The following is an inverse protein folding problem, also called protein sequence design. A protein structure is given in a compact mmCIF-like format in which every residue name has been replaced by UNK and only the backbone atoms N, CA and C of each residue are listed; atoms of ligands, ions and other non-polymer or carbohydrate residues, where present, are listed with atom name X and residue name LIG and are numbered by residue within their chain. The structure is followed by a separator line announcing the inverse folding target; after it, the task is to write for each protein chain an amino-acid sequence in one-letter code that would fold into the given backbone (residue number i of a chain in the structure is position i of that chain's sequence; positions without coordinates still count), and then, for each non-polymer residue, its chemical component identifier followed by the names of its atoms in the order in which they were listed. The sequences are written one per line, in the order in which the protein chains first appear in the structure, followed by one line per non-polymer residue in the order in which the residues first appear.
data_IF_444587054638
#
_entry.id   IF_444587054638
#
_cell.length_a   1.000
_cell.length_b   1.000
_cell.length_c   1.000
_cell.angle_alpha   90.00
_cell.angle_beta   90.00
_cell.angle_gamma   90.00
#
_symmetry.space_group_name_H-M   'P 1'
#
loop_
_entity.id
_entity.type
_entity.pdbx_description
1 polymer ?
#
# COMPACT_ATOMS: atom_id res chain seq x y z
N UNK A 1 0.40 -7.29 6.01
CA UNK A 1 1.09 -7.99 7.00
C UNK A 1 1.98 -9.01 6.42
N UNK A 2 2.63 -9.96 7.27
CA UNK A 2 3.20 -11.48 6.94
C UNK A 2 2.28 -12.05 7.31
N UNK A 3 2.03 -12.89 5.95
CA UNK A 3 1.52 -14.27 5.96
C UNK A 3 1.82 -15.37 6.61
N UNK A 4 1.34 -15.98 6.97
CA UNK A 4 1.58 -17.62 7.75
C UNK A 4 2.46 -17.98 7.42
N UNK A 5 2.64 -18.16 6.17
CA UNK A 5 3.75 -18.92 5.23
C UNK A 5 4.20 -16.99 4.43
N UNK A 6 5.63 -16.76 4.53
CA UNK A 6 6.18 -15.77 4.22
C UNK A 6 6.42 -15.91 2.80
N UNK A 7 6.50 -16.98 1.84
CA UNK A 7 6.70 -17.07 0.85
C UNK A 7 5.13 -17.43 0.15
N UNK A 8 4.61 -16.61 -0.10
CA UNK A 8 3.06 -16.71 -0.35
C UNK A 8 3.28 -17.46 -2.10
N UNK A 9 4.10 -17.02 -2.75
CA UNK A 9 4.52 -17.89 -3.96
C UNK A 9 5.03 -19.11 -4.41
N UNK A 10 5.84 -19.72 -2.77
CA UNK A 10 6.73 -20.53 -3.43
C UNK A 10 6.48 -22.00 -1.57
N UNK A 11 5.85 -23.06 -1.72
CA UNK A 11 5.51 -23.61 -0.75
C UNK A 11 6.05 -25.31 -1.21
N UNK A 12 7.30 -24.84 -1.98
CA UNK A 12 8.60 -25.80 -2.28
C UNK A 12 9.33 -25.97 -1.22
N UNK A 13 10.34 -26.61 -1.48
CA UNK A 13 11.59 -26.63 -0.60
C UNK A 13 12.54 -25.02 -0.95
N UNK A 14 12.47 -24.28 -1.51
CA UNK A 14 13.08 -22.88 -1.39
C UNK A 14 12.06 -22.01 -0.48
N UNK A 15 10.97 -22.35 -0.19
CA UNK A 15 9.96 -21.60 0.74
C UNK A 15 10.27 -21.79 2.21
N UNK A 16 9.66 -20.49 2.61
CA UNK A 16 9.56 -20.81 4.41
C UNK A 16 9.17 -21.35 4.58
N UNK A 17 8.98 -22.63 5.95
CA UNK A 17 7.79 -23.35 6.31
C UNK A 17 6.55 -21.72 7.00
N UNK A 18 5.90 -22.69 7.14
CA UNK A 18 4.79 -21.76 7.98
C UNK A 18 4.69 -21.92 9.22
N UNK A 19 5.14 -20.83 9.89
CA UNK A 19 4.67 -20.05 11.40
C UNK A 19 3.74 -21.02 12.17
N UNK A 20 2.48 -21.38 11.86
CA UNK A 20 1.84 -22.19 12.74
C UNK A 20 0.96 -23.35 11.10
N UNK A 21 2.11 -24.27 11.47
CA UNK A 21 1.38 -25.53 10.58
C UNK A 21 -0.03 -25.85 10.52
N UNK A 22 0.05 -26.19 12.10
CA UNK A 22 -1.57 -26.81 12.72
C UNK A 22 -2.98 -25.63 12.21
N UNK A 23 -2.35 -24.28 12.69
CA UNK A 23 -3.26 -23.37 12.07
C UNK A 23 -3.64 -23.13 10.84
N UNK A 24 -2.86 -23.25 9.59
CA UNK A 24 -2.70 -23.28 8.32
C UNK A 24 -3.70 -24.47 7.92
N UNK A 25 -3.36 -25.76 8.61
CA UNK A 25 -4.28 -27.40 8.02
C UNK A 25 -5.33 -26.77 8.42
N UNK A 26 -6.25 -26.65 9.64
CA UNK A 26 -7.20 -25.73 10.31
C UNK A 26 -7.81 -24.65 9.13
N UNK A 27 -7.46 -24.14 8.82
CA UNK A 27 -7.61 -22.93 7.78
C UNK A 27 -8.35 -23.74 6.54
N UNK A 28 -7.46 -24.59 6.25
CA UNK A 28 -7.51 -24.88 4.63
C UNK A 28 -8.80 -25.99 4.79
N UNK A 29 -8.72 -26.80 5.98
CA UNK A 29 -9.98 -27.74 6.05
C UNK A 29 -11.00 -27.32 6.38
N UNK A 30 -11.44 -25.80 7.19
CA UNK A 30 -12.25 -25.68 7.44
C UNK A 30 -12.64 -24.76 5.81
N UNK A 31 -12.07 -24.13 5.24
CA UNK A 31 -12.52 -23.69 3.79
C UNK A 31 -13.10 -24.66 2.90
N UNK A 32 -12.09 -25.99 3.00
CA UNK A 32 -12.94 -26.96 2.12
C UNK A 32 -14.78 -27.26 2.70
N UNK A 33 -14.44 -27.50 3.49
CA UNK A 33 -15.91 -27.98 4.15
C UNK A 33 -17.01 -26.63 4.34
N UNK A 34 -16.15 -25.69 4.51
CA UNK A 34 -17.22 -24.32 4.33
C UNK A 34 -17.86 -24.47 2.89
N UNK A 35 -17.77 -25.31 1.93
CA UNK A 35 -17.88 -25.06 0.46
C UNK A 35 -16.50 -24.20 -0.41
N UNK A 36 -15.83 -23.73 0.07
CA UNK A 36 -14.82 -23.12 -0.65
C UNK A 36 -15.09 -21.59 -0.51
N UNK A 37 -16.13 -21.26 0.53
CA UNK A 37 -16.39 -20.04 0.46
C UNK A 37 -15.38 -18.67 1.09
N UNK A 38 -15.03 -17.95 0.58
CA UNK A 38 -13.61 -16.74 0.71
C UNK A 38 -14.69 -16.29 1.88
N UNK A 39 -15.75 -15.80 1.78
CA UNK A 39 -16.26 -14.60 2.81
C UNK A 39 -16.37 -15.52 3.82
N UNK A 40 -16.22 -16.87 3.82
CA UNK A 40 -16.65 -17.71 5.46
C UNK A 40 -15.26 -17.61 6.33
N UNK A 41 -13.84 -18.06 5.40
CA UNK A 41 -12.65 -18.03 5.73
C UNK A 41 -12.06 -16.32 6.19
N UNK A 42 -12.25 -15.19 5.55
CA UNK A 42 -12.20 -14.30 6.26
C UNK A 42 -12.74 -13.83 7.29
N UNK A 43 -14.22 -14.48 7.64
CA UNK A 43 -14.75 -14.09 8.35
C UNK A 43 -14.36 -14.58 10.00
N UNK A 44 -13.64 -15.83 9.49
CA UNK A 44 -13.56 -16.46 10.96
C UNK A 44 -11.58 -16.16 10.77
N UNK A 45 -11.10 -15.40 9.91
CA UNK A 45 -9.81 -14.90 10.42
C UNK A 45 -9.95 -13.33 11.38
N UNK A 46 -11.22 -12.45 10.41
CA UNK A 46 -11.43 -11.27 11.08
C UNK A 46 -12.01 -11.35 12.89
N UNK A 47 -13.03 -12.49 12.64
CA UNK A 47 -13.88 -12.54 14.40
C UNK A 47 -12.76 -13.74 15.28
N UNK A 48 -11.60 -13.48 14.69
CA UNK A 48 -10.92 -15.01 15.46
C UNK A 48 -9.96 -13.56 16.89
N UNK A 49 -9.66 -14.27 18.02
CA UNK A 49 -9.53 -13.22 18.94
C UNK A 49 -7.57 -12.52 18.73
N UNK A 50 -6.98 -13.43 18.19
CA UNK A 50 -5.73 -13.06 17.45
C UNK A 50 -6.17 -11.70 16.87
N UNK A 51 -7.39 -11.65 15.64
CA UNK A 51 -6.82 -10.54 14.73
C UNK A 51 -7.31 -9.09 15.31
N UNK A 52 -8.39 -9.91 16.43
CA UNK A 52 -8.60 -8.49 17.19
C UNK A 52 -8.35 -8.05 18.48
N UNK A 53 -7.10 -8.81 19.16
CA UNK A 53 -6.15 -8.10 19.91
C UNK A 53 -5.84 -7.14 19.56
N UNK A 54 -5.29 -6.39 20.56
CA UNK A 54 -4.87 -4.73 21.18
C UNK A 54 -3.66 -5.22 19.83
N UNK A 55 -3.09 -3.71 19.13
CA UNK A 55 -2.40 -3.24 18.22
C UNK A 55 -0.97 -2.53 18.97
N UNK A 56 -1.60 -2.62 20.42
CA UNK A 56 -0.47 -1.94 21.28
C UNK A 56 0.89 -3.31 21.60
N UNK A 57 1.98 -2.25 21.31
CA UNK A 57 3.78 -2.87 21.45
C UNK A 57 3.26 -3.46 22.81
N UNK A 58 4.26 -4.66 23.03
CA UNK A 58 3.96 -5.58 24.06
C UNK A 58 5.48 -6.00 24.80
N UNK A 59 6.17 -5.34 25.40
CA UNK A 59 7.48 -4.79 26.10
C UNK A 59 8.11 -6.90 26.15
N UNK A 60 7.41 -7.05 26.50
CA UNK A 60 7.77 -8.22 27.28
C UNK A 60 8.10 -9.59 25.94
N UNK A 61 7.62 -8.94 24.76
CA UNK A 61 8.09 -9.78 23.13
C UNK A 61 9.13 -9.29 22.95
N UNK A 62 9.68 -8.07 22.94
CA UNK A 62 10.37 -7.15 21.95
C UNK A 62 11.77 -8.19 22.01
N UNK A 63 12.46 -8.98 22.64
CA UNK A 63 13.40 -9.56 22.89
C UNK A 63 13.23 -11.06 22.44
N UNK A 64 11.62 -11.79 22.55
CA UNK A 64 11.66 -12.89 22.15
C UNK A 64 11.11 -13.02 21.06
N UNK A 65 10.22 -12.56 20.45
CA UNK A 65 9.77 -12.84 19.32
C UNK A 65 9.32 -10.81 18.69
N UNK A 66 10.96 -10.18 18.09
CA UNK A 66 10.99 -9.38 17.64
C UNK A 66 10.16 -8.96 15.92
N UNK A 67 9.89 -10.38 15.66
CA UNK A 67 9.32 -10.18 14.04
C UNK A 67 7.78 -10.61 14.40
N UNK A 68 7.25 -10.31 15.44
CA UNK A 68 5.70 -11.02 15.40
C UNK A 68 5.46 -11.62 15.00
N UNK A 69 5.99 -12.76 15.02
CA UNK A 69 5.63 -14.63 14.63
C UNK A 69 4.88 -14.77 15.09
N UNK A 70 4.71 -14.40 16.28
CA UNK A 70 2.97 -15.13 17.25
C UNK A 70 1.83 -14.48 17.59
N UNK A 71 1.83 -13.69 16.18
CA UNK A 71 0.73 -13.07 16.00
C UNK A 71 0.10 -11.91 17.17
N UNK A 72 0.91 -12.00 18.08
CA UNK A 72 0.91 -11.05 19.29
C UNK A 72 0.10 -9.67 19.02
N UNK A 73 0.37 -8.91 18.44
CA UNK A 73 -0.28 -7.44 18.01
C UNK A 73 -0.17 -7.64 16.28
N UNK A 74 -1.06 -6.45 16.30
CA UNK A 74 -1.08 -5.80 14.66
C UNK A 74 0.42 -5.36 13.91
N UNK A 75 1.21 -5.71 12.78
CA UNK A 75 2.35 -4.91 12.86
C UNK A 75 1.73 -3.69 11.96
N UNK A 76 2.65 -2.84 12.16
CA UNK A 76 2.38 -1.07 11.98
C UNK A 76 3.52 -1.41 10.19
N UNK A 77 2.97 -0.97 9.48
CA UNK A 77 3.02 -0.88 8.37
C UNK A 77 3.04 0.30 7.53
N UNK A 78 3.96 0.10 6.28
CA UNK A 78 3.74 1.83 5.26
C UNK A 78 2.33 1.80 4.66
N UNK A 79 1.97 2.47 4.49
CA UNK A 79 0.86 2.31 3.01
C UNK A 79 1.37 2.55 2.01
N UNK A 80 0.54 2.23 1.34
CA UNK A 80 1.10 1.59 -0.15
C UNK A 80 0.99 2.71 -1.18
N UNK A 81 1.59 3.16 -2.48
CA UNK A 81 2.18 4.20 -2.92
C UNK A 81 0.74 5.26 -3.14
N UNK A 82 -0.21 4.55 -3.79
CA UNK A 82 -1.65 4.94 -4.07
C UNK A 82 -2.27 5.75 -2.70
N UNK A 83 -1.77 4.66 -1.74
CA UNK A 83 -2.64 5.63 -0.21
C UNK A 83 -1.63 6.30 0.67
N UNK A 84 -0.90 6.80 0.08
CA UNK A 84 0.26 7.84 0.88
C UNK A 84 0.10 8.94 -0.32
N UNK A 85 -0.85 8.98 -0.96
CA UNK A 85 -1.47 9.88 -1.76
C UNK A 85 -2.83 10.29 -1.00
N UNK A 86 -3.48 9.39 -1.40
CA UNK A 86 -5.02 9.75 -0.42
C UNK A 86 -4.90 9.66 0.85
N UNK A 87 -4.08 9.20 1.78
CA UNK A 87 -4.32 9.62 2.61
C UNK A 87 -3.38 11.41 2.94
N UNK A 88 -2.73 12.28 2.82
CA UNK A 88 -2.09 13.47 2.39
C UNK A 88 -3.57 14.22 1.96
N UNK A 89 -4.01 14.02 0.75
CA UNK A 89 -5.45 14.70 0.04
C UNK A 89 -6.35 14.53 1.19
N UNK A 90 -6.81 13.41 2.23
CA UNK A 90 -7.62 13.49 3.18
C UNK A 90 -7.57 14.19 4.36
N UNK A 91 -6.23 14.06 4.65
CA UNK A 91 -5.33 15.22 5.86
C UNK A 91 -5.63 16.11 5.42
N UNK A 92 -4.96 17.08 3.76
CA UNK A 92 -5.54 18.15 3.92
C UNK A 92 -6.50 19.07 3.59
N UNK A 93 -8.16 18.04 3.62
CA UNK A 93 -9.18 18.20 2.71
C UNK A 93 -9.32 18.48 1.44
N UNK A 94 -8.32 18.33 0.51
CA UNK A 94 -8.46 18.81 -1.02
C UNK A 94 -9.07 17.32 -1.47
N UNK A 95 -9.11 16.08 -1.03
CA UNK A 95 -9.58 15.02 -1.93
C UNK A 95 -10.94 15.17 -2.07
N UNK A 96 -10.87 14.52 -3.51
CA UNK A 96 -12.29 14.31 -4.20
C UNK A 96 -12.98 13.31 -3.72
N UNK A 97 -13.90 13.15 -3.50
CA UNK A 97 -14.10 11.42 -2.71
C UNK A 97 -15.02 10.68 -4.01
N UNK A 98 -15.10 11.34 -5.30
CA UNK A 98 -15.80 10.96 -6.62
C UNK A 98 -14.74 9.61 -6.78
N UNK A 99 -15.66 8.17 -7.08
CA UNK A 99 -15.31 7.07 -7.55
C UNK A 99 -16.35 7.32 -8.60
N UNK A 100 -15.35 6.49 -9.80
CA UNK A 100 -15.27 6.07 -11.09
C UNK A 100 -14.59 7.23 -12.03
N UNK A 101 -14.56 7.08 -13.64
CA UNK A 101 -14.12 8.07 -14.81
C UNK A 101 -13.06 7.75 -14.91
N UNK A 102 -12.53 8.73 -15.60
CA UNK A 102 -11.25 8.15 -16.51
C UNK A 102 -9.72 8.50 -15.73
N UNK A 103 -8.82 8.16 -15.75
CA UNK A 103 -7.67 8.40 -15.53
C UNK A 103 -7.18 10.17 -15.21
N UNK A 104 -6.24 10.40 -14.25
CA UNK A 104 -6.28 11.96 -14.09
C UNK A 104 -4.94 11.92 -13.93
N UNK A 105 -4.01 13.35 -14.13
CA UNK A 105 -2.42 13.55 -14.46
C UNK A 105 -2.29 14.10 -13.12
N UNK A 106 -2.05 14.58 -12.01
CA UNK A 106 -1.71 15.03 -10.79
C UNK A 106 -0.22 15.90 -11.20
N UNK A 107 0.31 16.69 -10.83
CA UNK A 107 1.54 17.45 -10.41
C UNK A 107 2.58 16.67 -10.70
N UNK A 108 3.45 16.44 -12.10
CA UNK A 108 4.62 15.98 -11.52
C UNK A 108 5.56 16.92 -12.15
N UNK A 109 7.12 16.18 -11.89
CA UNK A 109 8.11 17.09 -11.62
C UNK A 109 8.15 17.04 -13.53
N UNK A 110 8.89 18.12 -14.19
CA UNK A 110 9.63 18.64 -15.37
C UNK A 110 10.96 17.35 -16.11
N UNK A 111 10.85 16.69 -17.10
CA UNK A 111 12.14 15.91 -17.59
C UNK A 111 11.64 14.35 -17.23
N UNK A 112 10.68 13.96 -16.60
CA UNK A 112 10.54 12.56 -15.96
C UNK A 112 10.37 11.58 -17.17
N UNK A 113 9.80 11.80 -18.40
CA UNK A 113 9.91 11.44 -19.86
C UNK A 113 11.03 11.64 -20.92
N UNK A 114 11.99 12.71 -20.41
CA UNK A 114 13.53 13.01 -21.28
C UNK A 114 13.74 11.56 -21.58
N UNK A 115 13.79 10.76 -20.92
CA UNK A 115 14.94 9.39 -21.25
C UNK A 115 13.81 8.66 -21.95
N UNK A 116 12.56 8.66 -22.20
CA UNK A 116 11.55 7.75 -23.03
C UNK A 116 11.71 7.69 -24.74
N UNK A 117 12.26 6.61 -25.08
CA UNK A 117 11.64 6.84 -26.49
C UNK A 117 10.87 7.44 -27.38
N UNK A 118 9.71 7.67 -26.97
CA UNK A 118 8.40 8.25 -27.44
C UNK A 118 8.37 9.75 -26.17
N UNK A 119 7.86 11.16 -26.75
CA UNK A 119 7.48 11.93 -26.29
C UNK A 119 6.27 11.86 -25.95
N UNK A 120 6.41 11.62 -24.26
CA UNK A 120 4.83 11.56 -23.56
C UNK A 120 4.38 12.82 -23.58
N UNK A 121 3.36 13.09 -23.51
CA UNK A 121 2.34 14.56 -23.15
C UNK A 121 1.96 14.08 -21.76
N UNK A 122 2.00 14.83 -20.98
CA UNK A 122 1.80 14.90 -19.43
C UNK A 122 0.82 16.22 -19.11
N UNK A 123 -0.08 16.37 -19.81
CA UNK A 123 -0.88 17.50 -19.45
C UNK A 123 -1.96 17.75 -17.79
N UNK A 124 -1.41 18.29 -16.82
CA UNK A 124 -1.86 18.16 -15.79
C UNK A 124 -2.91 18.47 -15.48
N UNK A 125 -3.59 17.30 -14.81
CA UNK A 125 -5.05 18.01 -14.79
C UNK A 125 -5.39 19.20 -13.34
N UNK A 126 -6.46 19.82 -13.81
CA UNK A 126 -7.07 20.82 -13.02
C UNK A 126 -8.65 20.57 -12.14
N UNK A 127 -9.04 21.70 -11.13
CA UNK A 127 -9.98 21.91 -10.59
C UNK A 127 -9.75 20.40 -9.46
N UNK A 128 -11.13 19.57 -10.03
CA UNK A 128 -11.49 18.50 -8.76
C UNK A 128 -10.36 16.86 -9.57
N UNK A 129 -10.23 16.56 -10.36
CA UNK A 129 -9.42 15.80 -11.29
C UNK A 129 -8.32 16.05 -10.75
N UNK A 130 -7.73 17.37 -10.10
CA UNK A 130 -5.95 17.21 -9.41
C UNK A 130 -5.74 16.67 -8.33
N UNK A 131 -7.27 16.20 -7.56
CA UNK A 131 -7.00 15.61 -6.49
C UNK A 131 -7.83 14.72 -6.12
N UNK A 132 -7.93 13.80 -7.00
CA UNK A 132 -8.15 12.38 -7.14
C UNK A 132 -7.55 11.59 -6.56
N UNK A 133 -8.09 10.23 -6.13
CA UNK A 133 -7.42 9.44 -5.48
C UNK A 133 -6.31 8.69 -6.07
N UNK A 134 -5.18 8.04 -5.55
CA UNK A 134 -3.89 7.72 -6.14
C UNK A 134 -4.23 6.87 -7.37
N UNK A 135 -5.39 5.97 -7.22
CA UNK A 135 -5.77 4.81 -7.69
C UNK A 135 -6.39 5.03 -8.85
N UNK A 136 -6.69 6.61 -9.81
CA UNK A 136 -7.02 7.25 -10.81
C UNK A 136 -5.69 7.56 -11.51
N UNK A 137 -4.68 7.79 -10.53
CA UNK A 137 -3.43 8.36 -11.32
C UNK A 137 -2.96 7.70 -12.29
N UNK A 138 -2.93 8.28 -13.65
CA UNK A 138 -2.52 7.83 -14.89
C UNK A 138 -1.21 7.25 -14.69
N UNK A 139 -0.98 6.29 -15.31
CA UNK A 139 0.95 6.35 -15.92
C UNK A 139 1.07 5.19 -16.68
N UNK A 140 2.19 5.52 -17.20
CA UNK A 140 2.98 4.73 -18.26
C UNK A 140 3.44 3.01 -17.80
N UNK A 141 3.39 2.16 -18.68
CA UNK A 141 4.08 1.00 -18.31
C UNK A 141 5.55 0.59 -18.18
N UNK A 142 6.00 1.48 -19.00
CA UNK A 142 7.47 1.50 -18.96
C UNK A 142 7.76 3.57 -18.17
N UNK A 143 7.48 3.55 -17.96
CA UNK A 143 7.52 5.16 -17.12
C UNK A 143 6.31 5.32 -16.29
N UNK A 144 6.39 4.98 -15.11
CA UNK A 144 5.40 5.29 -14.09
C UNK A 144 5.69 6.60 -13.66
N UNK A 145 4.50 7.17 -13.07
CA UNK A 145 4.67 8.04 -12.28
C UNK A 145 5.25 8.11 -10.87
N UNK A 146 6.29 9.20 -10.73
CA UNK A 146 7.17 9.10 -9.88
C UNK A 146 7.28 8.66 -9.14
N UNK A 147 5.79 9.10 -8.27
CA UNK A 147 5.55 8.56 -6.47
C UNK A 147 4.66 7.26 -6.32
N UNK A 148 4.65 6.47 -7.85
CA UNK A 148 4.47 5.22 -7.62
C UNK A 148 5.84 4.04 -7.52
N UNK A 149 6.75 4.50 -8.18
CA UNK A 149 8.43 4.21 -8.72
C UNK A 149 8.95 4.34 -7.09
N UNK A 150 8.71 5.14 -6.35
CA UNK A 150 9.74 5.74 -4.93
C UNK A 150 8.65 5.32 -3.87
N UNK A 151 7.79 4.63 -3.94
CA UNK A 151 6.96 4.11 -2.65
C UNK A 151 6.44 2.86 -2.95
N UNK A 152 7.18 1.85 -3.74
CA UNK A 152 7.11 1.05 -3.95
C UNK A 152 6.25 0.25 -4.82
N UNK A 153 5.89 0.79 -5.93
CA UNK A 153 4.20 -0.28 -6.41
C UNK A 153 4.74 -0.76 -6.81
N UNK A 154 4.23 -1.76 -7.07
CA UNK A 154 4.41 -2.73 -8.01
C UNK A 154 4.73 -2.76 -9.32
N UNK A 155 6.08 -3.38 -10.23
CA UNK A 155 6.14 -3.43 -11.89
C UNK A 155 5.11 -3.52 -12.65
N UNK A 156 5.25 -2.72 -13.17
CA UNK A 156 3.86 -3.09 -14.63
C UNK A 156 4.23 -4.10 -15.18
N UNK A 157 5.61 -4.54 -15.60
CA UNK A 157 5.79 -5.66 -16.75
C UNK A 157 5.50 -7.59 -16.41
N UNK A 158 5.80 -7.35 -14.64
CA UNK A 158 5.87 -8.60 -14.13
C UNK A 158 4.57 -9.03 -13.43
N UNK A 159 4.45 -10.36 -13.02
CA UNK A 159 3.40 -10.58 -12.00
C UNK A 159 3.70 -10.36 -10.50
N UNK A 160 2.97 -9.28 -10.03
CA UNK A 160 3.56 -9.09 -8.35
C UNK A 160 2.38 -9.96 -7.73
N UNK A 161 3.09 -10.88 -7.06
CA UNK A 161 2.47 -11.55 -5.72
C UNK A 161 2.61 -11.18 -4.91
N UNK A 162 3.71 -10.10 -4.02
CA UNK A 162 3.51 -9.50 -3.11
C UNK A 162 4.30 -7.95 -3.07
N UNK A 163 3.38 -6.89 -2.49
CA UNK A 163 4.20 -5.69 -2.74
C UNK A 163 5.44 -5.67 -1.67
N UNK A 164 6.49 -5.02 -2.30
CA UNK A 164 7.75 -4.90 -1.17
C UNK A 164 7.34 -3.43 -0.51
N UNK A 165 7.87 -3.04 0.67
CA UNK A 165 7.70 -2.23 1.21
C UNK A 165 8.81 -1.97 1.94
N UNK A 166 10.00 -0.60 1.20
CA UNK A 166 10.87 0.22 2.10
C UNK A 166 10.32 1.31 2.72
N UNK A 167 11.71 1.04 3.11
CA UNK A 167 11.56 2.94 4.06
C UNK A 167 13.17 3.38 4.12
N UNK A 168 13.16 4.73 2.82
CA UNK A 168 14.32 5.02 2.17
C UNK A 168 14.05 6.40 2.65
N UNK A 169 15.31 6.91 2.39
CA UNK A 169 15.78 8.45 2.79
C UNK A 169 14.83 8.98 1.51
N UNK A 170 14.75 8.73 0.37
CA UNK A 170 14.47 8.96 -0.99
C UNK A 170 13.06 9.18 -0.94
N UNK A 171 12.19 8.67 0.05
CA UNK A 171 10.81 8.70 0.07
C UNK A 171 10.28 9.71 1.06
N UNK A 172 11.41 9.82 2.18
CA UNK A 172 11.42 11.02 2.77
C UNK A 172 11.54 12.70 1.93
N UNK A 173 12.29 12.29 1.16
CA UNK A 173 12.44 13.59 0.05
C UNK A 173 11.57 13.72 -1.03
N UNK A 174 11.11 12.94 -1.40
CA UNK A 174 10.07 12.69 -2.44
C UNK A 174 8.67 13.91 -1.81
N UNK A 175 8.70 13.31 -0.64
CA UNK A 175 7.02 13.68 0.37
C UNK A 175 7.59 15.21 0.45
N UNK A 176 8.76 16.15 0.61
CA UNK A 176 9.34 16.64 1.04
C UNK A 176 9.25 17.90 0.02
N UNK A 177 9.93 17.39 -1.30
CA UNK A 177 10.16 18.37 -2.42
C UNK A 177 8.86 18.15 -3.51
N UNK A 178 8.19 16.78 -3.44
CA UNK A 178 6.98 17.01 -5.02
C UNK A 178 6.66 17.87 -4.81
N UNK A 179 6.33 18.71 -6.42
CA UNK A 179 4.86 19.67 -6.14
C UNK A 179 3.70 19.10 -6.06
N UNK A 180 3.29 18.25 -5.78
CA UNK A 180 1.89 18.01 -5.78
C UNK A 180 1.47 18.02 -4.19
N UNK A 181 2.85 17.29 -2.96
CA UNK A 181 2.90 17.20 -1.84
C UNK A 181 3.18 18.37 -1.28
N UNK A 182 3.31 19.26 -1.33
CA UNK A 182 4.17 21.02 -1.58
C UNK A 182 2.67 21.45 -1.54
N UNK A 183 1.84 21.45 -2.67
CA UNK A 183 0.11 21.65 -2.40
C UNK A 183 -0.48 21.05 -1.33
N UNK A 184 -0.62 19.65 -1.30
CA UNK A 184 -1.22 19.02 -0.08
C UNK A 184 -1.01 19.72 1.03
N UNK A 185 0.28 20.25 1.28
CA UNK A 185 0.71 20.78 2.73
C UNK A 185 0.00 22.24 2.54
N UNK A 186 0.18 23.06 1.85
CA UNK A 186 -0.36 23.93 1.56
C UNK A 186 -1.45 24.17 1.86
N UNK A 187 -2.67 23.35 1.40
CA UNK A 187 -3.75 22.96 1.61
C UNK A 187 -4.44 22.62 3.17
N UNK A 188 -3.31 21.94 4.29
CA UNK A 188 -3.43 21.16 5.44
C UNK A 188 -3.39 22.36 6.12
N UNK A 189 -1.96 23.23 5.71
CA UNK A 189 -1.95 24.64 6.58
C UNK A 189 -3.03 25.76 6.35
N UNK A 190 -3.91 25.81 5.40
CA UNK A 190 -5.19 26.40 5.08
C UNK A 190 -6.10 26.01 5.84
N UNK A 191 -6.25 24.57 6.08
CA UNK A 191 -7.49 23.91 6.97
C UNK A 191 -6.95 24.06 8.28
N UNK A 192 -5.72 24.24 8.82
CA UNK A 192 -5.49 24.39 10.23
C UNK A 192 -5.90 25.32 10.36
N UNK A 193 -5.69 26.64 9.47
CA UNK A 193 -5.82 28.14 10.30
C UNK A 193 -7.43 28.84 9.86
N UNK A 194 -8.41 27.80 9.98
CA UNK A 194 -9.90 28.07 9.98
C UNK A 194 -10.62 27.36 11.02
#
# INVERSE_FOLDING_TARGET
GRGLVETEEDFGTQGSPPTHPELLDFLSRRFVEDGWSMKKLHRLIVTSETYQRSSRARPDLDEKDPRNLLLARQNRIRLDAEIIRDAALSASGLLTPRVGGPGVYPPQPAGIYAFTQARKNWKTSTGENRFRRGMYTFFYRSAPYPLLSTFDAPDFQTTCTRRARSNTPLQALTIANDPAFLEIAQGLAARLMR
#
